data_IF_754707130004
#
_entry.id   IF_754707130004
#
_cell.length_a   1.000
_cell.length_b   1.000
_cell.length_c   1.000
_cell.angle_alpha   90.00
_cell.angle_beta   90.00
_cell.angle_gamma   90.00
#
_symmetry.space_group_name_H-M   'P 1'
#
loop_
_entity.id
_entity.type
_entity.pdbx_description
1 polymer ?
#
# COMPACT_ATOMS: atom_id res chain seq x y z
N UNK A 1 -9.44 27.43 -73.59
CA UNK A 1 -7.75 26.46 -72.77
C UNK A 1 -7.98 26.48 -71.30
N UNK A 2 -8.34 25.32 -71.07
CA UNK A 2 -7.63 23.78 -70.72
C UNK A 2 -6.20 23.97 -70.22
N UNK A 3 -6.32 23.85 -68.85
CA UNK A 3 -5.68 22.67 -68.05
C UNK A 3 -4.92 22.85 -67.12
N UNK A 4 -5.04 22.13 -65.86
CA UNK A 4 -5.45 21.13 -65.16
C UNK A 4 -4.90 21.23 -64.12
N UNK A 5 -5.59 20.81 -63.07
CA UNK A 5 -5.51 20.87 -61.52
C UNK A 5 -4.76 19.49 -61.51
N UNK A 6 -3.44 18.95 -60.52
CA UNK A 6 -2.78 17.76 -60.25
C UNK A 6 -2.82 17.42 -58.53
N UNK A 7 -3.43 17.31 -58.15
CA UNK A 7 -2.83 16.72 -56.71
C UNK A 7 -2.29 15.22 -56.85
N UNK A 8 -1.70 14.58 -56.91
CA UNK A 8 -1.68 12.97 -56.55
C UNK A 8 -0.57 12.44 -56.17
N UNK A 9 -0.94 12.08 -54.26
CA UNK A 9 -0.42 11.41 -53.32
C UNK A 9 0.77 10.84 -53.74
N UNK A 10 2.28 11.05 -53.63
CA UNK A 10 3.21 9.72 -53.41
C UNK A 10 3.16 9.09 -52.24
N UNK A 11 2.51 8.53 -52.59
CA UNK A 11 1.94 7.28 -52.05
C UNK A 11 2.17 5.60 -52.19
N UNK A 12 3.26 4.88 -51.62
CA UNK A 12 3.73 3.72 -51.88
C UNK A 12 4.21 3.30 -52.84
N UNK A 13 5.57 3.31 -53.18
CA UNK A 13 6.47 1.80 -53.91
C UNK A 13 7.44 1.71 -53.10
N UNK A 14 7.25 0.48 -52.28
CA UNK A 14 7.86 -0.75 -51.31
C UNK A 14 7.04 -1.89 -51.45
N UNK A 15 5.89 -2.24 -52.23
CA UNK A 15 5.73 -3.43 -52.08
C UNK A 15 5.40 -4.04 -53.13
N UNK A 16 6.25 -5.00 -54.12
CA UNK A 16 6.58 -5.50 -55.50
C UNK A 16 7.87 -5.99 -55.84
N UNK A 17 8.54 -6.50 -54.98
CA UNK A 17 9.76 -7.48 -55.40
C UNK A 17 9.46 -8.89 -54.03
N UNK A 18 8.44 -9.29 -54.27
CA UNK A 18 8.65 -11.07 -52.95
C UNK A 18 7.87 -11.88 -54.16
N UNK A 19 7.55 -11.72 -55.01
CA UNK A 19 6.61 -13.12 -55.56
C UNK A 19 7.52 -13.55 -56.83
N UNK A 20 8.80 -13.56 -57.10
CA UNK A 20 9.34 -14.40 -58.32
C UNK A 20 10.33 -14.59 -58.10
N UNK A 21 11.05 -14.98 -56.77
CA UNK A 21 11.59 -15.99 -56.32
C UNK A 21 11.11 -17.38 -55.58
N UNK A 22 11.21 -18.51 -55.99
CA UNK A 22 10.07 -19.87 -55.07
C UNK A 22 11.10 -19.85 -53.42
N UNK A 23 10.87 -20.95 -52.68
CA UNK A 23 11.16 -20.85 -51.76
C UNK A 23 13.17 -21.26 -51.54
N UNK A 24 13.81 -20.44 -51.05
CA UNK A 24 14.76 -19.65 -51.06
C UNK A 24 15.09 -20.08 -49.43
N UNK A 25 15.54 -20.90 -49.39
CA UNK A 25 15.79 -20.92 -47.92
C UNK A 25 16.63 -19.71 -47.02
N UNK A 26 15.82 -19.37 -46.16
CA UNK A 26 16.75 -17.86 -46.10
C UNK A 26 17.72 -18.06 -46.27
N UNK A 27 18.99 -16.72 -46.22
CA UNK A 27 20.51 -16.86 -46.16
C UNK A 27 21.16 -17.07 -44.89
N UNK A 28 21.30 -18.29 -44.76
CA UNK A 28 21.82 -18.82 -43.27
C UNK A 28 22.56 -17.67 -42.43
N UNK A 29 23.16 -16.42 -43.31
CA UNK A 29 23.36 -15.35 -42.75
C UNK A 29 22.66 -14.39 -42.26
N UNK A 30 21.39 -14.25 -42.59
CA UNK A 30 20.47 -13.80 -42.45
C UNK A 30 19.61 -14.08 -41.22
N UNK A 31 19.80 -15.52 -41.07
CA UNK A 31 18.97 -16.03 -39.69
C UNK A 31 19.75 -15.97 -38.55
N UNK A 32 21.17 -15.91 -38.60
CA UNK A 32 22.11 -15.91 -37.29
C UNK A 32 22.58 -14.40 -36.88
N UNK A 33 22.15 -13.41 -37.76
CA UNK A 33 22.30 -12.33 -37.82
C UNK A 33 20.81 -11.55 -36.94
N UNK A 34 19.95 -12.30 -37.29
CA UNK A 34 18.31 -12.12 -36.25
C UNK A 34 18.44 -12.43 -35.17
N UNK A 35 18.76 -13.83 -35.07
CA UNK A 35 18.81 -14.86 -34.16
C UNK A 35 20.00 -13.66 -32.92
N UNK A 36 21.10 -13.18 -33.41
CA UNK A 36 21.71 -12.82 -32.60
C UNK A 36 21.35 -11.15 -32.23
N UNK A 37 20.77 -10.49 -32.64
CA UNK A 37 19.63 -9.45 -32.67
C UNK A 37 18.92 -9.56 -31.87
N UNK A 38 17.76 -10.76 -31.77
CA UNK A 38 16.96 -10.85 -30.94
C UNK A 38 17.35 -10.99 -29.36
N UNK A 39 18.42 -11.74 -29.05
CA UNK A 39 19.15 -12.36 -28.27
C UNK A 39 19.96 -11.39 -27.39
N UNK A 40 20.28 -10.40 -27.89
CA UNK A 40 21.12 -8.93 -27.91
C UNK A 40 19.82 -8.04 -27.02
N UNK A 41 18.79 -8.23 -27.67
CA UNK A 41 17.58 -6.90 -26.93
C UNK A 41 16.26 -7.86 -25.89
N UNK A 42 16.68 -9.06 -26.18
CA UNK A 42 16.44 -10.71 -24.48
C UNK A 42 17.36 -9.78 -23.58
N UNK A 43 18.26 -10.08 -23.66
CA UNK A 43 19.03 -9.25 -22.50
C UNK A 43 19.26 -7.98 -22.31
N UNK A 44 19.24 -7.09 -23.14
CA UNK A 44 18.80 -5.67 -22.66
C UNK A 44 17.24 -5.64 -22.11
N UNK A 45 17.08 -6.11 -22.28
CA UNK A 45 15.47 -6.04 -21.94
C UNK A 45 15.36 -6.72 -20.41
N UNK A 46 16.13 -8.00 -20.08
CA UNK A 46 16.04 -8.58 -19.24
C UNK A 46 16.88 -7.80 -17.95
N UNK A 47 17.98 -6.97 -18.00
CA UNK A 47 19.06 -5.96 -17.52
C UNK A 47 17.99 -4.47 -17.39
N UNK A 48 17.53 -4.26 -17.87
CA UNK A 48 16.53 -3.25 -18.06
C UNK A 48 15.35 -3.54 -16.97
N UNK A 49 14.81 -4.45 -17.18
CA UNK A 49 13.72 -5.05 -15.93
C UNK A 49 14.32 -5.30 -14.43
N UNK A 50 15.63 -5.73 -14.22
CA UNK A 50 16.57 -5.97 -12.92
C UNK A 50 16.61 -4.48 -12.50
N UNK A 51 16.66 -3.51 -13.50
CA UNK A 51 17.46 -2.08 -13.20
C UNK A 51 16.11 -1.46 -12.57
N UNK A 52 14.66 -1.87 -12.92
CA UNK A 52 13.31 -1.29 -12.63
C UNK A 52 12.93 -1.98 -11.03
N UNK A 53 13.57 -3.30 -10.94
CA UNK A 53 13.24 -3.90 -9.85
C UNK A 53 14.29 -3.34 -8.55
N UNK A 54 14.95 -3.26 -9.01
CA UNK A 54 16.03 -2.29 -7.97
C UNK A 54 15.95 -1.36 -7.63
N UNK A 55 15.56 -0.49 -8.75
CA UNK A 55 15.08 0.88 -8.10
C UNK A 55 13.30 1.20 -7.25
N UNK A 56 12.81 -0.25 -7.78
CA UNK A 56 11.52 0.04 -6.94
C UNK A 56 11.77 -0.41 -5.35
N UNK A 57 12.49 -2.09 -5.38
CA UNK A 57 12.59 -2.48 -4.02
C UNK A 57 13.16 -1.72 -2.62
N UNK A 58 13.57 -0.90 -2.04
CA UNK A 58 13.81 -0.02 -1.47
C UNK A 58 12.47 0.69 -0.92
N UNK A 59 11.86 1.34 -1.81
CA UNK A 59 10.41 1.97 -1.62
C UNK A 59 9.53 0.75 -1.01
N UNK A 60 9.50 -0.43 -1.85
CA UNK A 60 8.77 -1.50 -1.21
C UNK A 60 8.85 -1.89 0.25
N UNK A 61 10.11 -2.14 0.45
CA UNK A 61 10.72 -2.23 2.02
C UNK A 61 10.28 -0.98 3.01
N UNK A 62 10.39 0.19 2.34
CA UNK A 62 9.88 1.15 3.44
C UNK A 62 8.24 1.32 3.63
N UNK A 63 7.37 0.90 2.14
CA UNK A 63 6.02 0.59 2.48
C UNK A 63 5.95 -0.64 3.22
N UNK A 64 6.40 -1.80 3.56
CA UNK A 64 6.16 -2.50 4.18
C UNK A 64 6.45 -2.17 5.77
N UNK A 65 7.42 -1.36 6.22
CA UNK A 65 7.57 -1.11 6.81
C UNK A 65 6.64 -0.29 7.89
N UNK A 66 6.10 0.74 6.81
CA UNK A 66 5.16 1.50 7.33
C UNK A 66 3.76 0.94 7.39
N UNK A 67 3.64 -0.47 6.62
CA UNK A 67 2.25 -1.75 6.80
C UNK A 67 2.54 -2.07 8.17
N UNK A 68 3.71 -1.95 8.61
CA UNK A 68 4.29 -2.52 10.21
C UNK A 68 3.85 -1.87 10.88
N UNK A 69 3.90 -0.23 11.26
CA UNK A 69 4.08 0.62 11.68
C UNK A 69 2.83 1.00 12.26
N UNK A 70 1.86 0.94 11.54
CA UNK A 70 0.30 1.03 11.31
C UNK A 70 0.01 -0.17 12.30
N UNK A 71 0.54 -0.79 12.28
CA UNK A 71 -0.05 -2.00 12.86
C UNK A 71 0.28 -2.35 14.53
N UNK A 72 1.51 -2.03 14.54
CA UNK A 72 2.57 -2.03 15.95
C UNK A 72 1.77 -1.00 17.12
N UNK A 73 1.73 0.31 16.09
CA UNK A 73 1.97 1.92 16.83
C UNK A 73 3.07 2.29 17.67
N UNK A 74 3.85 1.72 17.26
CA UNK A 74 5.69 1.73 18.33
C UNK A 74 5.96 3.43 17.56
N UNK A 75 5.94 3.54 16.22
CA UNK A 75 5.85 4.49 15.47
C UNK A 75 5.40 4.89 14.54
N UNK A 76 4.81 6.17 14.22
CA UNK A 76 3.82 7.03 13.21
C UNK A 76 4.82 6.90 11.48
N UNK A 77 3.82 6.15 10.94
CA UNK A 77 3.99 5.55 9.67
C UNK A 77 4.44 6.47 8.40
N UNK A 78 3.71 7.61 8.45
CA UNK A 78 4.17 9.13 7.66
C UNK A 78 5.40 9.36 7.27
N UNK A 79 6.36 8.98 7.68
CA UNK A 79 7.64 9.09 7.44
C UNK A 79 8.04 8.31 6.63
N UNK A 80 7.78 7.02 6.63
CA UNK A 80 8.25 5.74 5.81
C UNK A 80 7.11 5.98 4.85
N UNK A 81 5.93 6.38 5.05
CA UNK A 81 4.88 6.30 3.98
C UNK A 81 5.11 7.75 2.41
N UNK A 82 5.51 8.89 3.41
CA UNK A 82 6.62 9.41 1.94
C UNK A 82 7.77 9.30 1.37
N UNK A 83 8.28 8.08 2.41
CA UNK A 83 9.79 7.94 1.98
C UNK A 83 9.66 7.03 0.47
N UNK A 84 8.70 6.09 1.22
CA UNK A 84 8.13 4.92 -0.06
C UNK A 84 7.70 5.54 -1.09
N UNK A 85 7.00 6.44 -1.18
CA UNK A 85 6.30 6.84 -2.29
C UNK A 85 6.94 7.94 -2.98
N UNK A 86 8.12 8.91 -2.54
CA UNK A 86 9.34 9.46 -3.60
C UNK A 86 10.40 8.17 -3.73
N UNK A 87 10.70 7.51 -3.26
CA UNK A 87 11.21 6.11 -4.03
C UNK A 87 10.74 5.69 -5.10
N UNK A 88 9.29 5.38 -5.38
CA UNK A 88 8.74 4.38 -6.04
C UNK A 88 8.28 5.35 -7.22
N UNK A 89 8.34 6.92 -6.47
CA UNK A 89 8.14 7.64 -8.23
C UNK A 89 9.37 7.99 -8.74
N UNK A 90 10.51 8.12 -8.07
CA UNK A 90 11.78 8.07 -8.41
C UNK A 90 12.54 7.05 -9.87
N UNK A 91 11.76 5.82 -9.88
CA UNK A 91 11.72 5.28 -10.37
C UNK A 91 11.23 4.97 -11.89
N UNK A 92 10.64 6.24 -12.04
CA UNK A 92 10.08 6.61 -13.63
C UNK A 92 11.46 6.48 -14.47
N UNK A 93 12.56 6.65 -14.41
CA UNK A 93 13.32 6.43 -15.91
C UNK A 93 13.78 5.17 -15.80
N UNK A 94 13.78 4.08 -14.82
CA UNK A 94 14.23 2.75 -14.81
C UNK A 94 12.83 2.22 -15.68
N UNK A 95 11.53 2.71 -15.09
CA UNK A 95 10.34 1.80 -15.70
C UNK A 95 10.20 2.81 -17.44
N UNK A 96 10.43 3.81 -17.73
CA UNK A 96 10.47 4.22 -19.25
C UNK A 96 11.63 3.23 -19.77
N UNK A 97 12.68 3.06 -19.07
CA UNK A 97 14.17 1.87 -19.93
C UNK A 97 13.65 0.65 -20.30
N UNK A 98 13.17 0.03 -19.76
CA UNK A 98 12.35 -0.89 -18.99
C UNK A 98 11.48 -1.26 -20.18
N UNK A 99 10.33 -0.61 -20.34
CA UNK A 99 9.14 -0.66 -21.62
C UNK A 99 10.13 -0.07 -22.90
N UNK A 100 10.68 0.87 -23.21
CA UNK A 100 11.69 0.76 -24.54
C UNK A 100 12.16 -0.48 -24.39
N UNK A 101 13.24 -1.00 -23.88
CA UNK A 101 13.62 -2.45 -24.32
C UNK A 101 12.87 -3.58 -24.82
N UNK A 102 11.55 -4.24 -23.65
CA UNK A 102 10.42 -4.85 -24.02
C UNK A 102 10.15 -4.39 -25.14
N UNK A 103 9.79 -2.84 -25.70
CA UNK A 103 9.00 -3.13 -27.06
C UNK A 103 9.95 -3.08 -28.59
N UNK A 104 11.64 -2.74 -28.19
CA UNK A 104 12.11 -3.34 -28.78
C UNK A 104 12.52 -4.32 -29.12
N UNK A 105 12.15 -5.63 -28.44
CA UNK A 105 12.41 -6.85 -28.41
C UNK A 105 11.38 -7.22 -28.93
N UNK A 106 10.04 -6.90 -28.64
CA UNK A 106 8.93 -7.29 -29.08
C UNK A 106 9.00 -7.09 -30.51
N UNK A 107 9.28 -5.68 -30.88
CA UNK A 107 9.69 -5.16 -32.64
C UNK A 107 10.34 -6.07 -33.24
N UNK A 108 11.93 -6.93 -33.04
CA UNK A 108 12.89 -7.74 -33.40
C UNK A 108 12.03 -9.07 -33.95
N UNK A 109 11.16 -9.19 -32.39
CA UNK A 109 10.66 -10.54 -32.65
C UNK A 109 9.36 -10.78 -33.74
N UNK A 110 8.99 -9.75 -33.86
CA UNK A 110 7.75 -9.11 -34.77
C UNK A 110 8.48 -9.60 -36.36
N UNK A 111 9.46 -9.06 -36.78
CA UNK A 111 10.32 -8.37 -37.61
C UNK A 111 10.70 -10.18 -38.67
N UNK A 112 11.14 -11.08 -37.17
CA UNK A 112 11.50 -12.26 -38.10
C UNK A 112 10.49 -13.12 -37.86
N UNK A 113 9.21 -12.93 -37.97
CA UNK A 113 8.29 -14.03 -38.02
C UNK A 113 8.18 -15.42 -37.52
N UNK A 114 8.60 -15.33 -36.28
CA UNK A 114 7.90 -16.10 -35.38
C UNK A 114 6.57 -15.72 -34.90
N UNK A 115 5.24 -16.04 -35.56
CA UNK A 115 4.18 -15.77 -34.56
C UNK A 115 3.65 -16.12 -33.08
N UNK A 116 4.93 -15.43 -32.49
CA UNK A 116 5.10 -15.95 -31.24
C UNK A 116 4.47 -13.87 -30.77
N UNK A 117 3.61 -14.51 -29.36
CA UNK A 117 2.75 -13.65 -29.04
C UNK A 117 3.63 -11.98 -28.18
N UNK A 118 3.04 -11.42 -28.32
CA UNK A 118 4.02 -10.39 -27.69
C UNK A 118 4.31 -10.19 -26.31
N UNK A 119 5.73 -10.18 -25.75
CA UNK A 119 5.31 -9.89 -24.17
C UNK A 119 4.06 -8.50 -23.75
N UNK A 120 4.04 -8.75 -23.22
CA UNK A 120 3.12 -7.68 -22.41
C UNK A 120 3.86 -6.30 -21.70
N UNK A 121 3.50 -5.52 -22.14
CA UNK A 121 4.28 -4.02 -21.49
C UNK A 121 4.89 -4.27 -19.82
N UNK A 122 5.58 -3.94 -19.76
CA UNK A 122 6.20 -3.95 -18.21
C UNK A 122 5.25 -2.64 -17.34
N UNK A 123 5.04 -2.71 -16.52
CA UNK A 123 4.57 -1.16 -15.75
C UNK A 123 4.73 0.22 -16.08
N UNK A 124 3.87 0.91 -16.65
CA UNK A 124 4.39 2.14 -16.83
C UNK A 124 4.77 3.09 -15.68
N UNK A 125 5.38 4.32 -15.90
CA UNK A 125 5.77 5.04 -15.39
C UNK A 125 4.73 6.26 -14.89
N UNK A 126 3.57 6.04 -15.16
CA UNK A 126 2.46 6.95 -14.92
C UNK A 126 1.90 6.23 -13.55
N UNK A 127 1.88 4.95 -13.54
CA UNK A 127 1.65 4.07 -12.62
C UNK A 127 2.51 3.56 -11.28
N UNK A 128 3.54 3.62 -11.34
CA UNK A 128 4.89 3.65 -10.19
C UNK A 128 4.20 5.31 -9.52
N UNK A 129 4.36 6.29 -10.27
CA UNK A 129 3.52 7.72 -9.89
C UNK A 129 2.65 7.64 -9.34
N UNK A 130 1.25 7.60 -9.96
CA UNK A 130 0.07 6.85 -8.87
C UNK A 130 0.17 6.24 -7.42
N UNK A 131 0.94 5.42 -7.88
CA UNK A 131 1.20 4.58 -6.92
C UNK A 131 1.81 5.60 -5.23
N UNK A 132 3.11 5.58 -6.11
CA UNK A 132 3.75 6.96 -4.91
C UNK A 132 3.50 7.61 -4.23
N UNK A 133 2.38 8.81 -5.33
CA UNK A 133 1.31 9.93 -4.82
C UNK A 133 0.06 8.77 -3.82
N UNK A 134 -0.20 7.77 -4.01
CA UNK A 134 -1.45 7.33 -3.05
C UNK A 134 -0.47 7.00 -1.65
N UNK A 135 0.38 6.45 -1.89
CA UNK A 135 1.69 6.53 -0.26
C UNK A 135 1.63 7.28 -0.03
N UNK A 136 2.10 8.84 -0.30
CA UNK A 136 2.68 9.97 -0.21
C UNK A 136 1.20 10.72 0.31
N UNK A 137 0.11 10.21 0.31
CA UNK A 137 -1.35 10.92 0.68
C UNK A 137 -1.94 10.44 1.38
N UNK A 138 -1.40 8.83 2.05
CA UNK A 138 -1.83 8.01 3.06
C UNK A 138 -1.47 8.55 4.11
N UNK A 139 0.30 9.50 4.09
CA UNK A 139 1.02 9.51 5.38
C UNK A 139 0.12 10.14 6.31
N UNK A 140 -0.53 11.27 6.38
CA UNK A 140 -1.38 11.80 7.78
C UNK A 140 -2.27 10.83 7.87
N UNK A 141 -3.31 10.52 7.27
CA UNK A 141 -4.34 9.34 7.36
C UNK A 141 -3.77 8.29 8.18
N UNK A 142 -2.23 7.99 7.70
CA UNK A 142 -1.59 6.81 8.71
C UNK A 142 -1.18 7.48 10.14
N UNK A 143 -0.49 8.72 10.49
CA UNK A 143 -0.23 9.32 11.44
C UNK A 143 -1.42 9.75 12.17
N UNK A 144 -2.21 9.75 11.93
CA UNK A 144 -3.50 10.45 12.65
C UNK A 144 -4.25 8.90 13.31
N UNK A 145 -3.97 8.09 12.38
CA UNK A 145 -4.35 6.38 12.86
C UNK A 145 -3.29 5.71 14.06
N UNK A 146 -1.88 6.19 13.89
CA UNK A 146 -1.56 5.64 14.94
C UNK A 146 -1.53 6.42 16.00
N UNK A 147 -2.22 7.60 16.28
CA UNK A 147 -1.89 7.93 17.43
C UNK A 147 -3.59 7.83 17.93
N UNK A 148 -4.32 7.82 17.05
CA UNK A 148 -6.09 6.84 17.39
C UNK A 148 -5.93 5.59 18.44
N UNK A 149 -5.28 4.88 17.82
CA UNK A 149 -4.53 3.36 18.09
C UNK A 149 -3.70 3.77 19.47
N UNK A 150 -2.74 4.23 19.50
CA UNK A 150 -2.23 4.29 21.13
C UNK A 150 -2.92 4.83 21.96
N UNK A 151 -3.69 5.68 21.98
CA UNK A 151 -4.43 6.24 23.22
C UNK A 151 -6.06 5.27 23.47
N UNK A 152 -6.30 4.38 22.05
CA UNK A 152 -7.11 3.30 22.55
C UNK A 152 -6.62 2.43 23.42
N UNK A 153 -5.90 1.90 23.00
CA UNK A 153 -4.63 1.03 23.38
C UNK A 153 -4.50 1.15 25.08
N UNK A 154 -3.96 2.69 25.23
CA UNK A 154 -3.52 2.96 26.71
C UNK A 154 -4.61 3.40 27.58
N UNK A 155 -6.12 3.53 27.08
CA UNK A 155 -7.00 3.71 27.92
C UNK A 155 -7.66 3.06 29.13
N UNK A 156 -7.09 1.63 29.38
CA UNK A 156 -7.21 0.78 30.30
C UNK A 156 -5.93 1.67 31.41
N UNK A 157 -4.92 1.38 31.32
CA UNK A 157 -4.05 1.89 31.80
C UNK A 157 -4.62 3.26 32.60
N UNK A 158 -4.65 4.19 31.74
CA UNK A 158 -5.42 5.52 32.39
C UNK A 158 -7.01 5.36 33.01
N UNK A 159 -6.98 4.48 32.83
CA UNK A 159 -8.65 4.16 34.14
C UNK A 159 -7.51 3.65 35.48
N UNK A 160 -6.96 2.96 35.35
CA UNK A 160 -6.22 2.09 36.47
C UNK A 160 -5.58 3.19 36.91
N UNK A 161 -5.15 4.52 36.17
CA UNK A 161 -4.11 5.33 36.87
C UNK A 161 -5.31 6.28 38.04
N UNK A 162 -6.38 6.79 37.15
CA UNK A 162 -7.30 7.47 38.73
C UNK A 162 -8.07 6.55 39.37
N UNK A 163 -7.99 5.20 39.51
CA UNK A 163 -8.51 4.30 40.07
C UNK A 163 -7.33 4.70 41.61
N UNK A 164 -6.17 4.58 40.94
CA UNK A 164 -4.80 4.75 41.67
C UNK A 164 -4.62 5.92 42.40
N UNK A 165 -5.39 7.16 41.59
CA UNK A 165 -5.74 8.93 42.40
C UNK A 165 -6.65 8.76 43.47
N UNK A 166 -7.75 7.72 43.01
CA UNK A 166 -8.80 7.63 43.88
C UNK A 166 -8.47 7.25 45.17
N UNK A 167 -7.71 5.75 45.12
CA UNK A 167 -7.38 5.45 46.89
C UNK A 167 -6.49 6.15 47.05
N UNK A 168 -5.48 6.66 46.86
CA UNK A 168 -4.82 7.68 47.44
C UNK A 168 -5.40 9.34 47.78
N UNK A 169 -6.55 9.27 47.25
CA UNK A 169 -7.49 10.70 47.93
C UNK A 169 -7.13 11.53 47.47
N UNK A 170 -7.02 11.48 46.08
CA UNK A 170 -6.05 12.80 45.13
C UNK A 170 -7.55 13.10 44.47
N UNK A 171 -8.58 13.48 44.73
CA UNK A 171 -9.82 13.92 43.52
C UNK A 171 -9.54 14.30 42.28
N UNK A 172 -9.13 15.00 42.46
CA UNK A 172 -8.73 16.51 41.40
C UNK A 172 -7.77 15.75 40.36
N UNK A 173 -6.72 15.21 40.90
CA UNK A 173 -5.90 13.95 39.44
C UNK A 173 -6.91 13.17 39.54
N UNK A 174 -7.58 12.36 39.31
CA UNK A 174 -8.56 11.36 39.29
C UNK A 174 -9.77 12.17 38.53
N UNK A 175 -10.31 13.13 38.79
CA UNK A 175 -11.03 13.56 37.76
C UNK A 175 -10.26 14.59 36.11
N UNK A 176 -8.99 14.60 36.33
CA UNK A 176 -8.00 15.08 35.53
C UNK A 176 -8.14 13.78 34.62
N UNK A 177 -7.81 12.64 35.15
CA UNK A 177 -7.79 11.30 34.15
C UNK A 177 -8.60 10.64 33.53
N UNK A 178 -9.60 10.96 34.25
CA UNK A 178 -11.23 10.62 33.91
C UNK A 178 -11.56 11.59 32.92
N UNK A 179 -11.51 12.59 33.11
CA UNK A 179 -11.68 13.57 31.56
C UNK A 179 -11.04 13.03 30.07
N UNK A 180 -9.56 13.07 30.76
CA UNK A 180 -8.63 12.60 29.54
C UNK A 180 -9.49 11.57 29.13
N UNK A 181 -9.34 10.15 29.84
CA UNK A 181 -9.78 9.03 29.67
C UNK A 181 -10.81 9.33 28.76
N UNK A 182 -12.41 10.54 28.84
CA UNK A 182 -13.11 10.35 28.10
C UNK A 182 -12.82 10.78 26.57
N UNK A 183 -12.07 11.86 26.73
CA UNK A 183 -11.62 12.31 25.43
C UNK A 183 -11.13 11.64 24.35
N UNK A 184 -10.22 10.80 25.23
CA UNK A 184 -9.78 9.64 23.95
C UNK A 184 -10.53 8.77 23.78
N UNK A 185 -11.46 8.66 24.65
CA UNK A 185 -12.69 7.16 23.84
C UNK A 185 -13.81 8.17 22.87
N UNK A 186 -13.72 9.45 22.77
CA UNK A 186 -14.89 10.20 22.21
C UNK A 186 -13.33 10.38 20.95
N UNK A 187 -12.87 10.37 20.48
CA UNK A 187 -11.50 9.98 19.52
C UNK A 187 -11.89 8.62 18.76
N UNK A 188 -11.51 7.88 19.64
CA UNK A 188 -11.66 6.31 19.02
C UNK A 188 -13.61 6.28 18.60
N UNK A 189 -13.95 6.80 19.27
CA UNK A 189 -15.60 6.69 19.11
C UNK A 189 -15.67 7.56 17.95
N UNK A 190 -15.69 8.30 17.52
CA UNK A 190 -15.61 9.25 16.25
C UNK A 190 -15.58 8.46 15.02
N UNK A 191 -14.41 7.64 15.48
CA UNK A 191 -13.94 6.48 14.14
C UNK A 191 -14.78 5.33 13.53
N UNK A 192 -16.11 5.27 14.56
CA UNK A 192 -16.87 4.00 14.76
C UNK A 192 -17.56 3.69 12.95
N UNK A 193 -17.61 4.64 12.07
CA UNK A 193 -19.04 4.79 10.92
C UNK A 193 -19.03 3.79 10.26
N UNK A 194 -18.21 2.39 10.07
CA UNK A 194 -18.53 0.87 9.75
C UNK A 194 -18.25 0.04 10.05
N UNK A 195 -18.08 0.10 11.66
CA UNK A 195 -17.67 -1.53 12.53
C UNK A 195 -17.57 -2.03 13.52
N UNK A 196 -18.69 -3.05 12.69
CA UNK A 196 -19.12 -3.17 13.79
C UNK A 196 -18.97 -4.15 15.40
N UNK A 197 -17.72 -4.52 14.91
CA UNK A 197 -16.42 -4.96 16.18
C UNK A 197 -16.15 -3.55 17.53
N UNK A 198 -15.85 -2.67 16.85
CA UNK A 198 -15.88 -1.17 17.50
C UNK A 198 -16.66 -1.41 18.49
N UNK A 199 -17.92 -1.26 18.30
CA UNK A 199 -18.91 -0.67 18.96
C UNK A 199 -19.46 -1.54 20.02
N UNK A 200 -18.90 -2.96 20.48
CA UNK A 200 -18.60 -3.83 21.75
C UNK A 200 -17.53 -2.84 22.82
N UNK A 201 -16.68 -2.12 22.08
CA UNK A 201 -15.53 -1.46 22.99
C UNK A 201 -16.13 0.10 23.21
N UNK A 202 -16.47 0.59 22.40
CA UNK A 202 -17.21 1.93 22.58
C UNK A 202 -18.44 1.65 23.80
N UNK A 203 -19.04 0.71 23.93
CA UNK A 203 -20.28 0.54 24.66
C UNK A 203 -19.60 0.58 26.38
N UNK A 204 -18.80 -0.62 26.01
CA UNK A 204 -18.42 -1.34 27.39
C UNK A 204 -17.28 0.07 28.06
N UNK A 205 -16.32 0.78 27.47
CA UNK A 205 -15.29 1.86 27.96
C UNK A 205 -16.68 2.53 28.29
N UNK A 206 -17.54 3.37 27.40
CA UNK A 206 -18.21 4.16 28.06
C UNK A 206 -18.46 3.88 29.45
N UNK A 207 -19.48 2.76 29.61
CA UNK A 207 -19.92 2.71 30.49
C UNK A 207 -18.95 2.61 32.11
N UNK A 208 -17.71 2.35 31.85
CA UNK A 208 -16.57 1.70 33.33
C UNK A 208 -16.18 3.62 32.94
N UNK A 209 -15.77 4.13 31.86
CA UNK A 209 -15.51 5.95 32.14
C UNK A 209 -16.76 6.60 33.30
N UNK A 210 -18.30 6.14 32.49
CA UNK A 210 -19.06 6.49 33.50
C UNK A 210 -19.01 6.06 35.02
N UNK A 211 -18.81 5.07 35.34
CA UNK A 211 -18.52 4.61 36.35
C UNK A 211 -17.63 5.48 37.42
N UNK A 212 -16.30 5.83 36.52
CA UNK A 212 -15.26 6.55 37.50
C UNK A 212 -16.12 7.74 37.71
N UNK A 213 -17.08 8.79 36.68
CA UNK A 213 -17.20 9.95 36.74
C UNK A 213 -18.25 9.81 38.18
N UNK A 214 -18.75 8.48 38.23
CA UNK A 214 -19.66 8.69 39.18
C UNK A 214 -19.12 8.50 40.13
N UNK A 215 -18.16 7.93 40.63
CA UNK A 215 -17.36 7.84 41.92
C UNK A 215 -16.45 8.75 42.54
N UNK A 216 -15.71 9.60 41.62
CA UNK A 216 -14.98 11.11 41.69
C UNK A 216 -16.29 11.74 42.04
N UNK A 217 -17.75 12.00 41.75
CA UNK A 217 -18.43 13.04 41.98
C UNK A 217 -19.26 12.59 43.59
N UNK A 218 -19.66 11.62 43.28
CA UNK A 218 -20.09 10.86 45.33
C UNK A 218 -19.28 11.09 45.94
N UNK A 219 -18.02 10.97 45.72
CA UNK A 219 -16.48 10.88 46.74
C UNK A 219 -16.56 12.06 47.08
N UNK A 220 -16.64 13.35 46.41
CA UNK A 220 -16.32 14.68 46.39
C UNK A 220 -17.35 15.29 47.58
N UNK A 221 -18.71 14.92 46.85
CA UNK A 221 -20.06 15.12 47.65
C UNK A 221 -20.28 14.75 48.84
N UNK A 222 -19.33 13.52 48.86
CA UNK A 222 -19.07 12.94 50.28
C UNK A 222 -20.17 11.84 50.69
N UNK A 223 -21.00 11.56 49.26
CA UNK A 223 -21.57 10.18 49.68
C UNK A 223 -21.23 8.70 49.38
N UNK A 224 -20.81 8.59 50.53
CA UNK A 224 -19.89 6.50 50.01
C UNK A 224 -20.93 5.47 49.65
N UNK A 225 -22.12 5.48 50.49
CA UNK A 225 -22.95 5.19 49.36
C UNK A 225 -22.76 4.73 48.03
N UNK A 226 -23.35 6.16 47.18
CA UNK A 226 -22.94 6.19 45.91
C UNK A 226 -21.58 5.88 45.19
N UNK A 227 -20.58 6.14 46.28
CA UNK A 227 -19.66 5.92 45.78
C UNK A 227 -19.24 4.35 45.61
N UNK A 228 -19.43 3.51 46.83
CA UNK A 228 -19.60 2.02 46.65
C UNK A 228 -20.44 1.42 45.50
N UNK A 229 -21.46 1.80 45.76
CA UNK A 229 -22.61 1.43 44.08
C UNK A 229 -21.45 1.84 42.91
N UNK A 230 -21.44 2.65 42.47
CA UNK A 230 -20.58 3.20 41.11
C UNK A 230 -19.67 1.99 41.30
N UNK A 231 -18.49 2.12 42.51
CA UNK A 231 -17.60 1.41 42.28
C UNK A 231 -17.88 -0.26 41.79
N UNK A 232 -19.03 -1.01 42.52
CA UNK A 232 -18.58 -2.32 42.17
C UNK A 232 -19.39 -2.35 40.77
N UNK A 233 -20.10 -1.45 40.30
CA UNK A 233 -20.41 -1.45 38.55
C UNK A 233 -19.39 -1.21 38.01
N UNK A 234 -18.40 -0.50 38.29
CA UNK A 234 -17.15 -0.48 37.13
C UNK A 234 -16.23 -1.98 37.26
N UNK A 235 -16.60 -2.39 38.99
CA UNK A 235 -15.79 -3.68 38.61
C UNK A 235 -16.37 -4.83 38.23
N UNK A 236 -18.07 -4.77 38.02
CA UNK A 236 -18.52 -5.76 37.02
C UNK A 236 -18.44 -5.90 35.73
N UNK A 237 -17.72 -4.34 35.19
CA UNK A 237 -17.38 -4.22 34.25
C UNK A 237 -15.80 -5.10 33.75
N UNK A 238 -15.39 -4.82 34.97
CA UNK A 238 -13.92 -5.67 34.53
C UNK A 238 -13.67 -7.09 33.61
N UNK A 239 -15.35 -7.64 33.75
CA UNK A 239 -15.07 -9.22 33.45
C UNK A 239 -15.50 -8.71 31.95
N UNK A 240 -16.17 -7.83 31.54
CA UNK A 240 -16.62 -7.60 29.78
C UNK A 240 -15.19 -7.00 29.25
N UNK A 241 -14.30 -6.05 30.16
CA UNK A 241 -13.15 -5.67 29.60
C UNK A 241 -12.34 -6.15 28.46
N UNK A 242 -12.10 -7.33 28.64
CA UNK A 242 -11.07 -8.14 27.97
C UNK A 242 -11.73 -8.81 26.76
N UNK A 243 -12.70 -9.08 26.52
CA UNK A 243 -13.30 -9.14 25.13
C UNK A 243 -13.67 -7.82 24.86
N UNK A 244 -14.00 -6.56 25.62
CA UNK A 244 -13.74 -4.84 24.44
C UNK A 244 -13.01 -5.04 23.83
N UNK A 245 -11.83 -4.99 24.86
CA UNK A 245 -10.18 -5.18 24.28
C UNK A 245 -9.43 -5.78 23.05
N UNK A 246 -10.34 -6.96 23.09
CA UNK A 246 -9.60 -7.69 21.72
C UNK A 246 -10.95 -7.25 20.65
N UNK A 247 -11.90 -6.58 20.68
CA UNK A 247 -13.05 -6.24 19.90
C UNK A 247 -12.06 -4.96 19.08
N UNK A 248 -11.66 -3.69 20.27
CA UNK A 248 -10.71 -2.96 19.72
C UNK A 248 -9.37 -3.47 18.76
N UNK A 249 -8.87 -3.86 19.50
CA UNK A 249 -7.65 -4.57 18.63
C UNK A 249 -8.19 -5.33 17.17
N UNK A 250 -9.49 -5.63 17.06
CA UNK A 250 -9.46 -6.37 15.31
C UNK A 250 -10.20 -5.50 15.02
N UNK A 251 -10.60 -4.08 15.68
CA UNK A 251 -11.05 -2.87 14.36
C UNK A 251 -10.43 -2.34 14.00
N UNK A 252 -8.76 -2.24 14.80
CA UNK A 252 -7.55 -1.35 14.87
C UNK A 252 -7.10 -2.21 13.69
N UNK A 253 -7.18 -3.38 13.45
CA UNK A 253 -6.53 -4.30 12.86
C UNK A 253 -7.08 -4.04 11.43
N UNK A 254 -7.82 -4.32 11.25
CA UNK A 254 -8.85 -4.06 9.95
C UNK A 254 -8.76 -2.54 9.22
N UNK A 255 -8.77 -1.17 10.56
CA UNK A 255 -8.93 0.03 10.13
C UNK A 255 -7.39 -0.11 9.61
N UNK A 256 -6.55 0.17 9.95
CA UNK A 256 -4.44 0.54 9.75
C UNK A 256 -4.85 -0.45 8.65
N UNK A 257 -5.01 -2.03 8.13
CA UNK A 257 -5.27 -2.55 7.22
C UNK A 257 -5.54 -1.65 5.73
N UNK A 258 -6.69 -1.17 6.12
CA UNK A 258 -7.03 -0.49 4.66
C UNK A 258 -7.02 1.08 4.24
N UNK A 259 -6.23 1.25 5.12
CA UNK A 259 -5.01 2.50 4.86
C UNK A 259 -4.47 2.58 3.98
N UNK A 260 -3.83 1.42 3.36
CA UNK A 260 -2.56 1.48 2.80
C UNK A 260 -3.03 -0.44 1.92
N UNK A 261 -3.52 -0.42 1.95
CA UNK A 261 -4.61 -1.96 0.96
C UNK A 261 -4.19 -1.53 -0.14
N UNK A 262 -4.94 -0.99 -0.76
CA UNK A 262 -4.83 -0.80 -2.21
C UNK A 262 -3.90 -0.25 -2.98
N UNK A 263 -2.63 0.94 -2.41
CA UNK A 263 -1.65 0.91 -3.21
C UNK A 263 -0.61 0.11 -2.56
N UNK A 264 -0.47 -0.81 -2.15
CA UNK A 264 0.21 -1.90 -1.70
C UNK A 264 0.00 -3.27 -2.78
N UNK A 265 -1.32 -3.46 -3.14
CA UNK A 265 -2.03 -4.61 -4.15
C UNK A 265 -1.81 -4.22 -5.12
N UNK A 266 -1.75 -2.66 -6.00
CA UNK A 266 -1.77 -2.24 -6.96
C UNK A 266 0.32 -2.29 -6.95
N UNK A 267 1.51 -2.03 -5.84
CA UNK A 267 2.43 -2.22 -6.08
C UNK A 267 2.81 -3.88 -6.30
N UNK A 268 2.36 -4.62 -5.39
CA UNK A 268 2.28 -6.10 -5.47
C UNK A 268 2.13 -6.70 -7.37
N UNK A 269 1.00 -6.08 -7.68
CA UNK A 269 0.63 -6.34 -9.01
C UNK A 269 1.82 -5.76 -9.79
N UNK A 270 2.31 -4.71 -10.17
CA UNK A 270 3.13 -4.37 -10.58
C UNK A 270 4.91 -4.94 -10.51
N UNK A 271 5.30 -5.34 -9.54
CA UNK A 271 5.85 -6.49 -9.50
C UNK A 271 5.83 -7.99 -9.75
N UNK A 272 5.28 -8.37 -9.65
CA UNK A 272 4.83 -9.69 -10.57
C UNK A 272 4.60 -9.30 -11.94
N UNK A 273 4.20 -8.48 -12.45
CA UNK A 273 4.15 -8.05 -13.92
C UNK A 273 5.75 -7.77 -14.32
N UNK A 274 6.37 -7.34 -13.46
CA UNK A 274 7.90 -6.96 -14.02
C UNK A 274 8.71 -8.37 -13.98
N UNK A 275 8.32 -9.09 -12.99
CA UNK A 275 9.13 -10.24 -12.50
C UNK A 275 8.73 -11.46 -14.01
N UNK A 276 7.08 -11.50 -14.16
CA UNK A 276 6.85 -12.30 -15.12
C UNK A 276 7.30 -11.79 -16.80
N UNK A 277 7.38 -10.37 -16.99
CA UNK A 277 8.77 -9.90 -18.18
C UNK A 277 9.92 -10.51 -18.15
N UNK A 278 10.12 -10.31 -16.90
CA UNK A 278 11.83 -10.30 -16.97
C UNK A 278 12.19 -12.35 -17.32
N UNK A 279 11.23 -13.17 -16.68
CA UNK A 279 11.78 -14.64 -16.62
C UNK A 279 11.34 -15.34 -18.23
N UNK A 280 10.41 -13.95 -19.20
CA UNK A 280 10.17 -14.23 -20.20
C UNK A 280 11.05 -14.18 -21.11
N UNK A 281 11.89 -12.74 -20.91
CA UNK A 281 12.97 -12.38 -21.83
C UNK A 281 14.06 -12.90 -21.41
N UNK A 282 14.37 -13.49 -20.14
CA UNK A 282 15.45 -14.48 -20.01
C UNK A 282 15.45 -15.72 -20.23
N UNK A 283 14.28 -15.73 -20.99
CA UNK A 283 13.60 -17.34 -21.22
C UNK A 283 13.97 -17.14 -22.96
N UNK A 284 13.76 -15.98 -23.31
CA UNK A 284 14.22 -16.01 -24.77
C UNK A 284 15.50 -15.78 -25.24
N UNK A 285 16.32 -15.06 -24.49
CA UNK A 285 17.71 -14.66 -24.21
C UNK A 285 18.12 -16.56 -24.38
N UNK A 286 17.81 -17.45 -23.96
CA UNK A 286 18.79 -18.69 -23.27
C UNK A 286 18.09 -19.29 -24.80
N UNK A 287 17.05 -19.35 -25.27
CA UNK A 287 16.28 -20.40 -26.09
C UNK A 287 17.37 -19.94 -28.01
N UNK A 288 17.47 -18.35 -27.87
CA UNK A 288 18.12 -18.20 -29.14
C UNK A 288 20.18 -18.54 -28.94
N UNK A 289 20.36 -18.72 -27.71
CA UNK A 289 21.74 -19.54 -27.28
C UNK A 289 22.75 -20.75 -27.20
N UNK A 290 21.15 -22.05 -27.85
CA UNK A 290 21.11 -23.40 -28.34
C UNK A 290 21.71 -23.11 -29.72
#
# INVERSE_FOLDING_TARGET
MIGTRGAISAGATLVGLVLLLGPRAADPGIEISAEVLVRGRAQAATDALDALRDAIQPGLDEARLAAAAVLSADDPPGSLLLAAGATIADAEGAATTARRAVARLNGARGTWGLGATPLADPTPASELESIGRQLAAAAPAGDSFADLRERGIELPATLEQALTALEGGDLDTAEEIVAQARADHDLVAAWEAERTTLAVWIATTDAMIIAMEEIVSATRAGDAAAAGAAAERFADLGDEAAPADRALRIALGEGGSALIAAPLERLAAALGGIEDARSATAAIATAMGR
#
